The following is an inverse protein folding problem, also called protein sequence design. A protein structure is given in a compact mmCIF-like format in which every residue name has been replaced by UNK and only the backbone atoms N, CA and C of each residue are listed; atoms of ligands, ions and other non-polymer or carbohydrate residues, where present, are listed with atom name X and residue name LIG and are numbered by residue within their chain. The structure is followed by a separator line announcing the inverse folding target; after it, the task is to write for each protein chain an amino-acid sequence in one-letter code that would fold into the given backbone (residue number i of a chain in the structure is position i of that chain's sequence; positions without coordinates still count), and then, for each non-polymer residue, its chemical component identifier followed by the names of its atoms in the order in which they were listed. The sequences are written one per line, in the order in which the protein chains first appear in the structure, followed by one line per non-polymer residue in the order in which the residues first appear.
data_IF_748705039810
#
_entry.id   IF_748705039810
#
_cell.length_a   1.000
_cell.length_b   1.000
_cell.length_c   1.000
_cell.angle_alpha   90.00
_cell.angle_beta   90.00
_cell.angle_gamma   90.00
#
_symmetry.space_group_name_H-M   'P 1'
#
loop_
_entity.id
_entity.type
_entity.pdbx_description
1 polymer ?
#
# COMPACT_ATOMS: atom_id res chain seq x y z
N UNK A 1 19.62 5.20 6.56
CA UNK A 1 19.92 6.49 6.33
C UNK A 1 21.19 6.78 6.50
N UNK A 2 22.52 6.91 6.08
CA UNK A 2 23.85 7.40 6.49
C UNK A 2 24.53 8.01 5.74
N UNK A 3 26.06 8.78 5.88
CA UNK A 3 26.84 8.91 5.34
C UNK A 3 27.12 8.70 3.79
N UNK A 4 27.04 7.26 3.43
CA UNK A 4 27.30 6.83 2.26
C UNK A 4 26.07 7.22 0.83
N UNK A 5 25.33 7.97 1.50
CA UNK A 5 24.47 8.55 0.66
C UNK A 5 24.66 9.67 0.24
N UNK A 6 25.26 9.91 -0.94
CA UNK A 6 26.16 11.02 -0.94
C UNK A 6 24.81 12.60 -1.90
N UNK A 7 23.66 11.59 -1.74
CA UNK A 7 22.22 13.07 -1.76
C UNK A 7 21.97 13.19 -0.56
N UNK A 8 22.66 13.15 0.94
CA UNK A 8 21.91 13.32 2.21
C UNK A 8 22.77 13.85 2.52
N UNK A 9 22.35 15.52 3.44
CA UNK A 9 23.20 16.19 3.50
C UNK A 9 22.58 16.57 5.29
N UNK A 10 23.87 16.30 6.08
CA UNK A 10 23.21 16.61 7.63
C UNK A 10 24.14 17.74 8.00
N UNK A 11 23.28 18.65 8.77
CA UNK A 11 24.09 19.95 9.75
C UNK A 11 25.16 19.58 10.57
N UNK A 12 25.73 20.84 11.72
CA UNK A 12 26.27 20.86 12.35
C UNK A 12 26.16 19.67 13.76
N UNK A 13 24.65 19.65 13.82
CA UNK A 13 24.50 18.54 14.92
C UNK A 13 24.01 16.94 14.62
N UNK A 14 24.46 16.79 13.15
CA UNK A 14 24.13 15.54 12.81
C UNK A 14 22.48 15.31 11.76
N UNK A 15 21.67 16.28 12.00
CA UNK A 15 20.79 15.81 11.57
C UNK A 15 20.56 16.23 10.53
N UNK A 16 20.14 14.86 9.37
CA UNK A 16 20.05 14.44 8.34
C UNK A 16 18.52 15.51 7.46
N UNK A 17 18.78 16.57 6.94
CA UNK A 17 17.92 16.92 5.51
C UNK A 17 16.51 16.51 5.58
N UNK A 18 16.43 15.19 4.97
CA UNK A 18 14.96 14.21 5.29
C UNK A 18 14.63 14.64 6.53
N UNK A 19 14.92 14.57 7.50
CA UNK A 19 14.68 14.40 9.36
C UNK A 19 13.97 16.14 9.33
N UNK A 20 14.92 16.74 8.87
CA UNK A 20 15.00 18.37 8.88
C UNK A 20 13.13 19.14 7.81
N UNK A 21 13.21 18.62 6.89
CA UNK A 21 12.03 18.29 6.09
C UNK A 21 10.52 17.72 6.36
N UNK A 22 10.74 16.42 7.12
CA UNK A 22 9.71 16.06 7.50
C UNK A 22 9.13 17.01 8.72
N UNK A 23 9.86 18.03 9.69
CA UNK A 23 9.34 18.73 10.64
C UNK A 23 8.92 19.62 10.07
N UNK A 24 9.29 20.07 8.48
CA UNK A 24 9.31 21.45 8.12
C UNK A 24 7.67 21.42 7.14
N UNK A 25 7.88 20.20 6.73
CA UNK A 25 6.83 20.34 5.29
C UNK A 25 5.75 19.17 5.33
N UNK A 26 6.09 18.34 6.27
CA UNK A 26 5.14 16.61 6.27
C UNK A 26 4.73 17.14 7.84
N UNK A 27 4.92 16.90 8.53
CA UNK A 27 4.28 17.21 9.99
C UNK A 27 3.15 18.10 10.21
N UNK A 28 3.40 19.22 9.51
CA UNK A 28 2.12 20.48 10.11
C UNK A 28 1.18 20.40 9.08
N UNK A 29 1.24 19.26 7.70
CA UNK A 29 0.00 19.44 7.16
C UNK A 29 -0.19 17.61 7.35
N UNK A 30 0.42 16.55 7.88
CA UNK A 30 0.13 15.09 7.70
C UNK A 30 -1.18 14.49 8.64
N UNK A 31 -1.47 15.39 9.57
CA UNK A 31 -2.87 15.83 10.51
C UNK A 31 -3.45 14.06 10.63
N UNK A 32 -2.52 12.97 10.36
CA UNK A 32 -2.98 11.73 10.58
C UNK A 32 -4.16 11.29 9.85
N UNK A 33 -4.22 12.02 8.59
CA UNK A 33 -5.75 11.54 7.67
C UNK A 33 -7.18 12.00 8.50
N UNK A 34 -6.92 13.01 9.16
CA UNK A 34 -8.25 13.62 10.18
C UNK A 34 -8.92 14.35 8.80
N UNK A 35 -9.99 14.37 9.13
CA UNK A 35 -10.65 15.41 8.41
C UNK A 35 -10.49 14.76 6.65
N UNK A 36 -10.00 13.74 6.15
CA UNK A 36 -9.77 13.30 4.86
C UNK A 36 -11.19 12.49 4.42
N UNK A 37 -12.09 12.07 4.97
CA UNK A 37 -12.97 11.08 5.47
C UNK A 37 -13.99 11.36 3.97
N UNK A 38 -14.36 12.43 3.57
CA UNK A 38 -15.05 13.15 2.38
C UNK A 38 -14.04 12.84 0.98
N UNK A 39 -12.66 13.01 1.08
CA UNK A 39 -12.38 12.56 0.34
C UNK A 39 -12.14 11.13 -0.48
N UNK A 40 -11.73 10.84 0.88
CA UNK A 40 -11.39 9.18 0.80
C UNK A 40 -13.00 8.53 -0.29
N UNK A 41 -14.26 9.14 0.69
CA UNK A 41 -15.22 8.91 0.06
C UNK A 41 -16.16 9.04 -1.75
N UNK A 42 -15.16 10.11 -2.00
CA UNK A 42 -15.00 10.38 -3.43
C UNK A 42 -14.71 9.41 -4.06
N UNK A 43 -13.51 9.14 -3.84
CA UNK A 43 -12.62 7.95 -4.52
C UNK A 43 -13.65 6.68 -4.40
N UNK A 44 -13.54 5.92 -3.51
CA UNK A 44 -14.57 4.86 -3.27
C UNK A 44 -15.78 4.70 -4.00
N UNK A 45 -16.56 5.92 -3.56
CA UNK A 45 -17.78 6.19 -4.92
C UNK A 45 -17.93 6.53 -6.37
N UNK A 46 -16.24 6.75 -6.75
CA UNK A 46 -15.27 6.44 -8.04
C UNK A 46 -15.08 5.50 -8.88
N UNK A 47 -14.38 4.55 -7.61
CA UNK A 47 -14.51 3.15 -7.97
C UNK A 47 -15.33 2.18 -7.92
N UNK A 48 -16.55 2.40 -6.98
CA UNK A 48 -17.69 1.62 -6.88
C UNK A 48 -18.71 1.63 -8.36
N UNK A 49 -18.35 3.32 -8.75
CA UNK A 49 -19.45 3.51 -10.15
C UNK A 49 -18.91 2.95 -11.29
N UNK A 50 -17.51 3.25 -11.46
CA UNK A 50 -16.56 2.57 -12.42
C UNK A 50 -16.81 0.82 -12.85
N UNK A 51 -16.68 0.23 -11.32
CA UNK A 51 -17.01 -1.14 -10.92
C UNK A 51 -18.20 -2.23 -11.40
N UNK A 52 -19.47 -0.88 -11.53
CA UNK A 52 -20.56 -1.29 -11.57
C UNK A 52 -20.87 -2.12 -12.77
N UNK A 53 -21.46 -3.33 -12.35
CA UNK A 53 -21.54 -4.81 -12.96
C UNK A 53 -20.44 -5.56 -13.88
N UNK A 54 -19.48 -5.38 -13.10
CA UNK A 54 -18.42 -6.01 -13.49
C UNK A 54 -17.67 -6.72 -12.35
N UNK A 55 -16.97 -7.72 -12.42
CA UNK A 55 -16.73 -8.99 -11.51
C UNK A 55 -15.91 -8.24 -10.31
N UNK A 56 -15.03 -7.57 -10.58
CA UNK A 56 -13.89 -6.19 -9.87
C UNK A 56 -14.40 -5.10 -10.13
N UNK A 57 -14.28 -4.25 -8.68
CA UNK A 57 -14.05 -2.61 -8.77
C UNK A 57 -12.94 -1.92 -9.17
N UNK A 58 -12.13 -2.60 -8.44
CA UNK A 58 -10.55 -1.99 -8.45
C UNK A 58 -9.23 -3.49 -8.69
N UNK A 59 -8.14 -2.75 -9.13
CA UNK A 59 -6.71 -4.01 -8.92
C UNK A 59 -6.21 -3.59 -7.83
N UNK A 60 -5.61 -4.44 -6.92
CA UNK A 60 -5.00 -3.88 -5.65
C UNK A 60 -3.64 -5.12 -5.83
N UNK A 61 -2.32 -4.36 -5.88
CA UNK A 61 -0.89 -4.77 -5.96
C UNK A 61 -1.27 -5.32 -3.96
N UNK A 62 0.13 -6.60 -4.48
CA UNK A 62 -0.51 -7.32 -2.93
C UNK A 62 1.11 -8.05 -2.59
N UNK A 63 2.02 -7.52 -1.77
CA UNK A 63 3.22 -8.30 -1.68
C UNK A 63 3.80 -8.92 -0.66
N UNK A 64 2.28 -9.78 0.18
CA UNK A 64 2.33 -10.05 1.69
C UNK A 64 3.21 -9.56 2.75
N UNK A 65 3.33 -8.43 2.39
CA UNK A 65 4.01 -7.33 3.64
C UNK A 65 2.91 -6.93 4.69
N UNK A 66 3.41 -5.99 5.41
CA UNK A 66 2.03 -5.70 6.46
C UNK A 66 1.09 -4.75 5.88
N UNK A 67 1.70 -3.72 5.43
CA UNK A 67 1.26 -2.14 4.64
C UNK A 67 0.00 -2.82 3.28
N UNK A 68 0.85 -3.98 2.67
CA UNK A 68 -0.70 -4.43 1.62
C UNK A 68 -1.49 -5.57 2.56
N UNK A 69 -1.04 -6.23 2.98
CA UNK A 69 -1.91 -6.83 3.86
C UNK A 69 -3.18 -6.03 4.71
N UNK A 70 -3.02 -5.01 5.45
CA UNK A 70 -3.91 -4.02 6.06
C UNK A 70 -4.63 -3.34 4.77
N UNK A 71 -3.95 -2.92 3.99
CA UNK A 71 -5.13 -2.39 2.79
C UNK A 71 -5.76 -3.34 1.95
N UNK A 72 -6.07 -4.52 2.11
CA UNK A 72 -6.41 -5.31 1.64
C UNK A 72 -7.45 -5.48 2.51
N UNK A 73 -7.08 -5.68 3.95
CA UNK A 73 -8.45 -6.05 4.39
C UNK A 73 -9.16 -4.88 4.52
N UNK A 74 -8.60 -3.55 4.78
CA UNK A 74 -9.49 -2.54 5.10
C UNK A 74 -10.49 -2.14 3.91
N UNK A 75 -9.98 -1.98 2.37
CA UNK A 75 -10.30 -2.27 1.05
C UNK A 75 -11.92 -2.88 1.24
N UNK A 76 -12.01 -4.52 1.74
CA UNK A 76 -12.52 -5.48 1.69
C UNK A 76 -13.49 -5.27 2.64
N UNK A 77 -13.08 -5.20 4.08
CA UNK A 77 -14.05 -5.28 5.24
C UNK A 77 -14.84 -4.06 5.64
N UNK A 78 -13.71 -2.47 6.05
CA UNK A 78 -14.26 -1.31 5.93
C UNK A 78 -14.90 -0.66 4.72
N UNK A 79 -14.37 -0.81 3.59
CA UNK A 79 -14.53 -0.06 2.52
C UNK A 79 -15.67 -1.03 1.08
N UNK A 80 -15.47 -1.81 1.61
CA UNK A 80 -16.68 -3.06 1.23
C UNK A 80 -16.21 -2.67 -0.58
N UNK A 81 -14.92 -2.73 -1.02
CA UNK A 81 -14.57 -2.77 -2.29
C UNK A 81 -14.03 -4.55 -2.72
N UNK A 82 -14.16 -4.87 -4.28
CA UNK A 82 -13.96 -6.13 -4.92
C UNK A 82 -12.54 -6.14 -5.81
N UNK A 83 -11.51 -6.24 -5.11
CA UNK A 83 -10.50 -5.98 -5.83
C UNK A 83 -10.41 -7.59 -6.45
N UNK A 84 -9.60 -7.33 -7.87
CA UNK A 84 -8.57 -8.28 -8.43
C UNK A 84 -7.20 -8.41 -7.48
N UNK A 85 -7.01 -9.28 -6.70
CA UNK A 85 -5.70 -8.93 -6.40
C UNK A 85 -4.45 -9.66 -7.02
N UNK A 86 -3.35 -8.97 -6.93
CA UNK A 86 -2.01 -9.41 -8.16
C UNK A 86 -1.25 -9.50 -7.50
N UNK A 87 -0.33 -10.28 -7.63
CA UNK A 87 0.82 -10.17 -7.22
C UNK A 87 2.16 -10.21 -8.00
N UNK A 88 2.97 -9.53 -8.14
CA UNK A 88 4.31 -9.68 -9.16
C UNK A 88 5.21 -10.42 -8.38
N UNK A 89 5.58 -11.86 -8.42
CA UNK A 89 6.58 -12.50 -8.21
C UNK A 89 8.36 -12.56 -9.10
N UNK A 90 8.48 -11.48 -8.53
CA UNK A 90 10.29 -10.98 -8.99
C UNK A 90 11.22 -11.88 -8.84
N UNK A 91 11.14 -13.96 -8.33
CA UNK A 91 11.88 -14.46 -7.92
C UNK A 91 12.45 -14.85 -6.82
N UNK A 92 12.28 -13.35 -5.73
CA UNK A 92 13.09 -13.69 -4.50
C UNK A 92 12.20 -13.16 -3.60
N UNK A 93 10.99 -13.70 -3.30
CA UNK A 93 9.90 -13.76 -2.37
C UNK A 93 10.80 -14.78 -1.43
N UNK A 94 10.01 -14.43 0.12
CA UNK A 94 10.51 -15.31 0.89
C UNK A 94 9.57 -16.35 1.61
N UNK A 95 9.70 -17.26 1.92
CA UNK A 95 8.38 -18.49 2.32
C UNK A 95 7.33 -17.51 3.02
N UNK A 96 8.09 -16.46 4.05
CA UNK A 96 7.32 -15.56 5.22
C UNK A 96 5.89 -15.37 3.88
N UNK A 97 6.49 -14.32 3.43
CA UNK A 97 5.56 -13.43 2.39
C UNK A 97 4.47 -14.24 1.77
N UNK A 98 4.94 -14.99 0.84
CA UNK A 98 3.94 -16.04 0.14
C UNK A 98 2.96 -16.61 0.90
N UNK A 99 3.20 -17.21 2.23
CA UNK A 99 2.69 -18.03 3.19
C UNK A 99 1.59 -17.08 3.83
N UNK A 100 1.92 -15.57 3.81
CA UNK A 100 0.86 -14.26 4.32
C UNK A 100 0.15 -14.40 3.17
N UNK A 101 0.45 -14.06 1.86
CA UNK A 101 -0.34 -13.69 0.50
C UNK A 101 -1.06 -14.84 0.68
N UNK A 102 -0.79 -16.01 0.17
CA UNK A 102 -1.77 -17.24 0.52
C UNK A 102 -3.03 -16.97 1.49
N UNK A 103 -2.62 -16.69 3.59
CA UNK A 103 -3.61 -16.66 4.47
C UNK A 103 -4.56 -15.56 4.16
N UNK A 104 -4.11 -14.30 3.56
CA UNK A 104 -4.66 -13.16 3.51
C UNK A 104 -6.47 -13.52 2.56
N UNK A 105 -5.22 -13.87 1.26
CA UNK A 105 -6.20 -14.05 0.31
C UNK A 105 -7.19 -15.08 0.20
N UNK A 106 -7.03 -16.22 1.11
CA UNK A 106 -7.76 -17.17 1.31
C UNK A 106 -9.00 -16.95 2.66
N UNK A 107 -8.55 -16.23 3.17
CA UNK A 107 -9.48 -16.08 4.71
C UNK A 107 -10.56 -14.59 3.74
N UNK A 108 -9.87 -13.84 3.13
CA UNK A 108 -10.78 -12.57 2.67
C UNK A 108 -11.92 -13.45 1.48
N UNK A 109 -11.86 -14.16 0.65
CA UNK A 109 -12.40 -14.94 -0.34
C UNK A 109 -11.67 -14.12 -1.70
N UNK A 110 -10.68 -13.65 -1.84
CA UNK A 110 -10.43 -13.05 -3.08
C UNK A 110 -9.57 -13.68 -4.03
N UNK A 111 -9.64 -13.50 -5.37
CA UNK A 111 -9.30 -14.08 -6.63
C UNK A 111 -7.86 -13.07 -6.18
N UNK A 112 -6.62 -14.01 -6.79
CA UNK A 112 -5.44 -13.52 -6.56
C UNK A 112 -4.85 -14.10 -8.20
N UNK A 113 -4.09 -13.13 -8.70
CA UNK A 113 -3.37 -13.33 -9.99
C UNK A 113 -1.47 -13.35 -9.59
N UNK A 114 -1.09 -13.58 -9.94
CA UNK A 114 0.38 -14.07 -9.57
C UNK A 114 0.93 -14.07 -11.21
N UNK A 115 1.95 -13.03 -11.59
CA UNK A 115 2.65 -12.67 -12.49
C UNK A 115 4.44 -12.65 -12.11
N UNK A 116 4.43 -13.96 -12.64
CA UNK A 116 6.36 -14.44 -12.29
C UNK A 116 7.30 -13.73 -13.38
N UNK A 117 7.93 -12.80 -13.09
CA UNK A 117 9.07 -12.07 -13.94
C UNK A 117 10.00 -13.33 -13.97
N UNK A 118 10.05 -13.57 -15.57
CA UNK A 118 11.74 -13.96 -15.54
C UNK A 118 12.70 -12.66 -15.81
N UNK A 119 13.84 -13.22 -15.30
CA UNK A 119 14.80 -12.26 -15.05
C UNK A 119 15.69 -13.18 -15.65
#
# INVERSE_FOLDING_TARGET
MDTTDPSITFNENGVCDRYAQFYKDILPDWNYGKGKEKELEQIIAKIKKYGRHKKYDCLLGFSGGFDSSYLLHFAIKELGLRPLVFHVDAGWNIPFAEDNIRKMTDKLGVDLKIEKINW
#
